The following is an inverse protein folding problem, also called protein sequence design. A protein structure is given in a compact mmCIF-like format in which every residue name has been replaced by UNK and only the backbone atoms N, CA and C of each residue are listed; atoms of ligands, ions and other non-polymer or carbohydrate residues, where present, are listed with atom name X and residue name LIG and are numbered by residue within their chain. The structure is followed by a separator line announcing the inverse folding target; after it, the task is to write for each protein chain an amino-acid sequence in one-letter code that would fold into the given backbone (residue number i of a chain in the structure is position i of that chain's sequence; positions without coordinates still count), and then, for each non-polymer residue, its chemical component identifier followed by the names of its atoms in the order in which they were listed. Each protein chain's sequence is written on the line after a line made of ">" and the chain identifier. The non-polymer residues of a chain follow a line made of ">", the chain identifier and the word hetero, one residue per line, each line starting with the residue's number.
data_IF_436159858091
#
_entry.id   IF_436159858091
#
_cell.length_a   1.000
_cell.length_b   1.000
_cell.length_c   1.000
_cell.angle_alpha   90.00
_cell.angle_beta   90.00
_cell.angle_gamma   90.00
#
_symmetry.space_group_name_H-M   'P 1'
#
loop_
_entity.id
_entity.type
_entity.pdbx_description
1 polymer ?
#
# COMPACT_ATOMS: atom_id res chain seq x y z
N UNK A 1 -4.41 7.32 7.06
CA UNK A 1 -4.67 8.04 5.87
C UNK A 1 -5.49 6.98 4.92
N UNK A 2 -6.14 7.09 4.05
CA UNK A 2 -6.93 6.66 3.04
C UNK A 2 -6.47 6.52 1.77
N UNK A 3 -6.59 5.38 0.99
CA UNK A 3 -6.17 5.59 -0.32
C UNK A 3 -6.62 4.29 -1.33
N UNK A 4 -5.88 4.29 -1.98
CA UNK A 4 -6.49 3.28 -3.32
C UNK A 4 -5.23 1.97 -2.96
N UNK A 5 -5.82 0.97 -3.31
CA UNK A 5 -4.95 -0.47 -3.33
C UNK A 5 -3.82 -0.13 -4.45
N UNK A 6 -4.06 0.39 -5.75
CA UNK A 6 -3.53 0.56 -6.89
C UNK A 6 -2.17 1.77 -6.49
N UNK A 7 -2.26 2.97 -6.14
CA UNK A 7 -1.19 3.74 -5.47
C UNK A 7 -0.59 3.21 -4.49
N UNK A 8 -0.93 2.47 -3.20
CA UNK A 8 -0.08 1.67 -2.67
C UNK A 8 0.80 0.87 -3.23
N UNK A 9 0.14 0.15 -4.44
CA UNK A 9 1.30 -0.84 -5.37
C UNK A 9 2.23 -0.06 -5.94
N UNK A 10 1.81 1.15 -6.91
CA UNK A 10 2.73 2.46 -7.34
C UNK A 10 3.52 2.84 -6.44
N UNK A 11 3.31 3.24 -4.91
CA UNK A 11 4.46 3.78 -3.97
C UNK A 11 5.43 2.43 -4.13
N UNK A 12 4.82 1.26 -4.09
CA UNK A 12 5.67 0.26 -3.21
C UNK A 12 7.02 0.16 -4.83
N UNK A 13 6.65 0.37 -5.90
CA UNK A 13 7.29 0.07 -7.34
C UNK A 13 8.12 0.90 -7.45
N UNK A 14 8.24 2.08 -7.16
CA UNK A 14 9.20 3.16 -7.26
C UNK A 14 9.82 3.28 -5.99
N UNK A 15 9.65 2.61 -4.72
CA UNK A 15 10.40 2.71 -3.86
C UNK A 15 10.96 2.03 -3.07
N UNK A 16 10.75 0.88 -2.85
CA UNK A 16 10.88 -0.70 -2.77
C UNK A 16 11.84 -1.23 -4.23
N UNK A 17 13.65 -1.19 -3.88
CA UNK A 17 14.48 -1.31 -5.10
C UNK A 17 14.01 -3.18 -5.23
N UNK A 18 13.88 -3.72 -6.47
CA UNK A 18 13.46 -4.79 -6.48
C UNK A 18 11.91 -5.38 -6.31
N UNK A 19 11.11 -4.38 -6.43
CA UNK A 19 9.70 -4.84 -5.60
C UNK A 19 9.09 -5.87 -7.00
N UNK A 20 9.15 -5.50 -8.15
CA UNK A 20 9.10 -6.48 -9.39
C UNK A 20 10.07 -7.56 -9.94
N UNK A 21 11.25 -7.58 -9.06
CA UNK A 21 11.95 -8.65 -9.83
C UNK A 21 11.91 -10.22 -8.66
N UNK A 22 11.52 -9.52 -7.49
CA UNK A 22 11.14 -10.83 -6.54
C UNK A 22 9.20 -11.15 -7.44
N UNK A 23 9.31 -11.69 -7.86
CA UNK A 23 7.44 -12.73 -8.34
C UNK A 23 6.86 -12.69 -6.88
N UNK A 24 7.42 -13.12 -6.06
CA UNK A 24 6.57 -13.28 -4.38
C UNK A 24 6.34 -11.90 -3.82
N UNK A 25 6.98 -10.78 -3.83
CA UNK A 25 6.68 -9.40 -3.30
C UNK A 25 5.06 -9.04 -3.51
N UNK A 26 5.58 -8.69 -4.90
CA UNK A 26 4.38 -8.03 -4.85
C UNK A 26 2.61 -9.03 -4.89
N UNK A 27 3.31 -10.72 -5.26
CA UNK A 27 1.87 -11.19 -4.99
C UNK A 27 1.83 -11.32 -3.83
N UNK A 28 2.35 -11.44 -2.58
CA UNK A 28 2.41 -11.08 -1.02
C UNK A 28 1.54 -10.45 -0.87
N UNK A 29 1.62 -9.15 -0.87
CA UNK A 29 1.19 -7.47 -0.50
C UNK A 29 -0.20 -7.90 -1.06
N UNK A 30 -0.72 -7.53 -2.39
CA UNK A 30 -1.74 -8.05 -2.81
C UNK A 30 -2.32 -9.50 -2.23
N UNK A 31 -2.02 -10.73 -1.93
CA UNK A 31 -2.54 -11.52 -0.98
C UNK A 31 -3.12 -10.86 0.03
N UNK A 32 -2.12 -10.49 1.14
CA UNK A 32 -2.05 -10.30 2.08
C UNK A 32 -3.77 -8.48 2.44
N UNK A 33 -3.38 -8.36 1.45
CA UNK A 33 -4.28 -6.94 0.94
C UNK A 33 -6.13 -7.43 1.00
N UNK A 34 -5.91 -8.72 0.14
CA UNK A 34 -7.09 -9.84 0.11
C UNK A 34 -7.38 -10.06 1.03
N UNK A 35 -6.74 -10.98 1.81
CA UNK A 35 -6.80 -11.39 2.58
C UNK A 35 -7.27 -10.81 4.49
N UNK A 36 -7.18 -9.77 4.37
CA UNK A 36 -7.26 -8.71 5.69
C UNK A 36 -9.11 -8.84 5.49
N UNK A 37 -9.65 -8.45 6.76
CA UNK A 37 -11.12 -7.98 7.13
C UNK A 37 -11.15 -6.93 6.68
N UNK A 38 -12.36 -6.96 5.93
CA UNK A 38 -13.04 -5.21 5.58
C UNK A 38 -13.62 -4.92 7.16
N UNK A 39 -13.13 -3.68 6.99
CA UNK A 39 -14.37 -3.05 8.14
C UNK A 39 -14.81 -1.50 7.19
N UNK A 40 -15.99 -1.39 7.10
CA UNK A 40 -16.93 -0.28 6.99
C UNK A 40 -16.30 -0.08 5.36
N UNK A 41 -16.44 -0.98 4.80
CA UNK A 41 -15.97 -0.80 3.30
C UNK A 41 -14.79 -0.77 2.58
N UNK A 42 -13.30 -0.53 3.22
CA UNK A 42 -12.33 -0.80 3.15
C UNK A 42 -11.15 -1.92 4.09
N UNK A 43 -10.19 -1.35 3.47
CA UNK A 43 -9.03 -2.78 4.97
C UNK A 43 -8.30 -1.83 5.19
N UNK A 44 -7.79 -2.25 6.63
CA UNK A 44 -6.85 -1.26 7.31
C UNK A 44 -5.53 -2.16 6.69
N UNK A 45 -4.42 -1.53 6.82
CA UNK A 45 -3.33 -1.89 6.68
C UNK A 45 -2.20 -1.39 7.65
N UNK A 46 -1.61 -1.75 8.74
CA UNK A 46 -0.60 -1.19 9.73
C UNK A 46 0.63 -2.14 9.42
N UNK A 47 1.80 -0.76 9.81
CA UNK A 47 3.11 -1.01 9.62
C UNK A 47 3.66 -2.32 10.24
N UNK A 48 2.71 -2.98 11.27
CA UNK A 48 3.11 -4.67 11.07
C UNK A 48 2.47 -5.53 9.77
N UNK A 49 1.74 -5.38 9.39
CA UNK A 49 1.45 -6.05 8.09
C UNK A 49 2.44 -5.69 6.72
N UNK A 50 2.62 -4.66 7.14
CA UNK A 50 4.13 -4.29 6.02
C UNK A 50 5.66 -4.32 6.60
N UNK A 51 5.64 -5.26 7.16
CA UNK A 51 6.45 -5.79 8.78
C UNK A 51 7.88 -6.23 7.32
N UNK A 52 7.85 -5.59 5.99
CA UNK A 52 8.98 -5.76 4.72
C UNK A 52 9.10 -4.35 4.47
N UNK A 53 8.98 -3.51 5.18
CA UNK A 53 9.56 -2.00 4.91
C UNK A 53 10.29 -1.18 6.20
N UNK A 54 11.35 -0.40 5.95
CA UNK A 54 12.30 0.29 6.95
C UNK A 54 10.81 1.71 7.58
N UNK A 55 11.28 2.22 8.56
CA UNK A 55 10.52 3.19 8.86
C UNK A 55 11.04 4.46 7.48
N UNK A 56 11.99 4.93 6.63
CA UNK A 56 12.33 5.38 6.11
C UNK A 56 11.45 5.60 4.55
N UNK A 57 11.25 4.01 4.37
CA UNK A 57 10.21 3.35 3.19
C UNK A 57 9.12 3.95 3.39
N UNK A 58 8.74 3.42 4.55
CA UNK A 58 7.19 3.68 5.23
C UNK A 58 6.81 5.29 5.01
N UNK A 59 7.89 6.44 5.38
CA UNK A 59 7.74 7.06 5.25
C UNK A 59 7.53 7.95 3.49
N UNK A 60 8.53 7.39 3.36
CA UNK A 60 8.54 7.92 1.57
C UNK A 60 7.13 7.22 1.04
N UNK A 61 7.35 6.03 1.07
CA UNK A 61 5.21 5.52 0.76
C UNK A 61 4.35 6.51 0.97
N UNK A 62 4.19 6.75 2.53
CA UNK A 62 2.92 7.83 2.82
C UNK A 62 3.63 8.96 1.89
N UNK A 63 4.55 10.05 1.42
CA UNK A 63 4.66 11.03 1.04
C UNK A 63 4.37 11.25 -0.78
N UNK A 64 4.61 9.52 -1.27
CA UNK A 64 4.13 9.37 -2.18
C UNK A 64 2.84 9.56 -2.61
N UNK A 65 1.96 8.31 -1.73
CA UNK A 65 0.63 8.59 -1.22
C UNK A 65 0.14 10.03 -1.55
N UNK A 66 0.65 10.81 -0.40
CA UNK A 66 0.14 12.05 -0.41
C UNK A 66 0.01 12.80 -1.56
N UNK A 67 1.41 12.76 -2.87
CA UNK A 67 1.24 13.71 -3.25
C UNK A 67 0.52 12.98 -4.77
N UNK A 68 0.30 11.93 -4.93
CA UNK A 68 -0.49 11.23 -5.87
C UNK A 68 -1.78 10.99 -5.65
N UNK A 69 -2.85 11.41 -4.75
CA UNK A 69 -4.17 11.40 -4.46
C UNK A 69 -5.07 11.59 -4.47
N UNK A 70 -4.35 13.16 -5.65
CA UNK A 70 -5.21 14.44 -5.71
C UNK A 70 -5.59 13.95 -7.01
N UNK A 71 -5.44 13.29 -7.83
CA UNK A 71 -5.46 12.57 -9.14
C UNK A 71 -6.19 11.08 -8.81
N UNK A 72 -6.78 10.75 -7.95
CA UNK A 72 -7.60 9.37 -7.89
C UNK A 72 -9.24 9.94 -8.40
N UNK A 73 -9.59 8.48 -9.14
CA UNK A 73 -11.17 8.41 -8.95
C UNK A 73 -11.17 7.71 -7.61
N UNK A 74 -12.25 7.88 -7.22
CA UNK A 74 -12.60 6.91 -5.49
C UNK A 74 -12.60 5.25 -6.55
N UNK A 75 -11.07 4.70 -6.01
CA UNK A 75 -11.27 3.54 -6.17
C UNK A 75 -12.30 1.90 -5.54
N UNK A 76 -12.78 1.18 -5.71
CA UNK A 76 -13.62 0.39 -5.02
C UNK A 76 -12.68 -0.12 -4.09
N UNK A 77 -11.44 -0.32 -4.21
CA UNK A 77 -10.42 -0.78 -2.89
C UNK A 77 -9.97 0.18 -2.51
N UNK A 78 -10.62 1.40 -1.66
CA UNK A 78 -9.90 1.83 -0.48
C UNK A 78 -8.65 0.92 0.74
N UNK A 79 -7.88 1.34 1.23
CA UNK A 79 -7.19 0.77 2.14
C UNK A 79 -7.13 2.16 3.00
N UNK A 80 -6.87 2.11 4.32
CA UNK A 80 -6.41 3.03 5.13
C UNK A 80 -5.24 2.41 6.16
N UNK A 81 -4.46 3.43 5.78
CA UNK A 81 -2.31 3.35 6.21
C UNK A 81 -2.70 3.74 8.05
N UNK A 82 -2.31 2.78 8.48
CA UNK A 82 -1.60 3.26 9.55
C UNK A 82 -0.35 2.93 10.18
N UNK A 83 0.21 3.94 9.87
CA UNK A 83 2.01 4.02 10.42
C UNK A 83 2.18 4.45 11.37
#
# INVERSE_FOLDING_TARGET
>A
MKTSVGLLLDALSEIVPNWDIEDGLYSSVVKMIKELPKEDGYRIISQEDLKLFTEDDSSRILQYIEDNQSNLQKDPFEIELMF
#
